data_IF_892372593728
#
_entry.id   IF_892372593728
#
_cell.length_a   1.000
_cell.length_b   1.000
_cell.length_c   1.000
_cell.angle_alpha   90.00
_cell.angle_beta   90.00
_cell.angle_gamma   90.00
#
_symmetry.space_group_name_H-M   'P 1'
#
loop_
_entity.id
_entity.type
_entity.pdbx_description
1 polymer ?
#
# COMPACT_ATOMS: atom_id res chain seq x y z
N UNK A 1 34.73 70.33 38.53
CA UNK A 1 33.76 69.44 37.60
C UNK A 1 32.78 68.40 39.02
N UNK A 2 31.99 68.64 39.48
CA UNK A 2 31.15 67.71 40.08
C UNK A 2 30.10 66.79 39.34
N UNK A 3 29.98 65.85 39.78
CA UNK A 3 28.81 64.63 39.62
C UNK A 3 27.33 65.50 39.59
N UNK A 4 26.06 64.48 39.14
CA UNK A 4 24.75 64.48 39.52
C UNK A 4 24.29 64.17 38.10
N UNK A 5 23.55 62.97 38.11
CA UNK A 5 22.23 62.29 38.55
C UNK A 5 20.54 63.22 38.06
N UNK A 6 20.22 62.23 37.39
CA UNK A 6 18.67 62.92 37.67
C UNK A 6 17.68 61.38 36.93
N UNK A 7 16.71 61.21 38.03
CA UNK A 7 16.29 59.92 37.56
C UNK A 7 15.02 60.98 37.43
N UNK A 8 13.86 60.52 36.32
CA UNK A 8 12.60 60.76 36.16
C UNK A 8 11.83 59.96 36.57
N UNK A 9 10.58 60.43 37.34
CA UNK A 9 9.42 59.32 37.77
C UNK A 9 8.77 59.98 36.48
N UNK A 10 7.71 59.39 36.06
CA UNK A 10 5.93 59.76 36.07
C UNK A 10 4.75 58.90 36.34
N UNK A 11 3.62 59.25 36.43
CA UNK A 11 2.78 58.45 37.22
C UNK A 11 1.89 57.67 36.24
N UNK A 12 1.05 56.54 36.18
CA UNK A 12 -0.22 56.07 35.98
C UNK A 12 -1.08 57.12 36.14
N UNK A 13 -2.11 56.90 34.73
CA UNK A 13 -3.30 56.76 34.64
C UNK A 13 -4.32 55.64 33.63
N UNK A 14 -4.98 55.17 34.21
CA UNK A 14 -6.05 53.71 34.17
C UNK A 14 -6.95 54.36 33.57
N UNK A 15 -7.60 54.10 31.83
CA UNK A 15 -8.70 54.41 31.52
C UNK A 15 -9.55 53.58 30.89
N UNK A 16 -10.77 52.88 31.36
CA UNK A 16 -11.01 52.01 30.97
C UNK A 16 -11.92 52.39 29.49
N UNK A 17 -11.76 52.02 28.27
CA UNK A 17 -12.24 51.86 27.49
C UNK A 17 -13.22 50.41 27.30
N UNK A 18 -14.41 50.99 27.60
CA UNK A 18 -15.62 49.58 26.92
C UNK A 18 -15.95 49.28 25.81
N UNK A 19 -15.45 47.89 25.00
CA UNK A 19 -15.53 47.84 23.58
C UNK A 19 -16.84 46.95 23.66
N UNK A 20 -18.12 47.23 22.83
CA UNK A 20 -19.41 46.99 22.91
C UNK A 20 -18.99 45.69 22.19
N UNK A 21 -19.65 44.71 22.36
CA UNK A 21 -19.47 43.14 21.58
C UNK A 21 -20.66 43.61 20.65
N UNK A 22 -20.26 43.40 19.43
CA UNK A 22 -20.87 42.95 18.40
C UNK A 22 -21.47 41.54 17.87
N UNK A 23 -22.19 41.35 18.54
CA UNK A 23 -23.05 39.91 18.64
C UNK A 23 -22.85 39.30 17.11
N UNK A 24 -22.21 38.95 16.45
CA UNK A 24 -21.57 38.45 14.57
C UNK A 24 -23.18 37.28 14.94
N UNK A 25 -24.16 36.91 14.45
CA UNK A 25 -24.48 35.67 14.39
C UNK A 25 -24.19 35.23 13.03
N UNK A 26 -23.15 34.23 13.77
CA UNK A 26 -22.61 32.98 13.21
C UNK A 26 -23.10 32.04 12.95
N UNK A 27 -24.19 31.41 11.80
CA UNK A 27 -25.08 30.44 11.59
C UNK A 27 -23.89 29.31 12.15
N UNK A 28 -24.42 28.13 12.80
CA UNK A 28 -23.53 27.19 12.68
C UNK A 28 -23.30 26.61 11.15
N UNK A 29 -21.85 27.04 11.35
CA UNK A 29 -21.43 25.92 9.86
C UNK A 29 -20.86 24.92 11.26
N UNK A 30 -21.67 24.46 9.99
CA UNK A 30 -20.87 22.46 10.29
C UNK A 30 -19.68 22.70 9.87
N UNK A 31 -18.80 22.89 11.18
CA UNK A 31 -17.51 21.79 11.19
C UNK A 31 -17.56 20.58 10.54
N UNK A 32 -17.17 20.37 9.04
CA UNK A 32 -17.12 19.07 8.48
C UNK A 32 -16.01 19.02 8.85
N UNK A 33 -15.97 18.35 10.01
CA UNK A 33 -15.08 17.31 10.22
C UNK A 33 -14.13 16.35 9.10
N UNK A 34 -13.05 16.78 8.31
CA UNK A 34 -12.64 16.65 6.86
C UNK A 34 -12.19 14.98 7.43
N UNK A 35 -12.18 14.03 8.86
CA UNK A 35 -12.01 12.69 8.86
C UNK A 35 -13.05 11.93 9.25
N UNK A 36 -13.47 11.75 7.84
CA UNK A 36 -14.17 10.47 7.85
C UNK A 36 -13.39 9.10 7.26
N UNK A 37 -12.52 8.52 7.81
CA UNK A 37 -11.88 7.62 7.52
C UNK A 37 -12.29 6.46 6.98
N UNK A 38 -11.93 6.22 5.47
CA UNK A 38 -13.28 5.32 5.08
C UNK A 38 -12.18 4.46 4.61
N UNK A 39 -11.88 2.80 5.23
CA UNK A 39 -11.18 1.98 4.86
C UNK A 39 -11.07 1.59 3.27
N UNK A 40 -10.13 1.90 2.75
CA UNK A 40 -10.53 1.20 1.04
C UNK A 40 -11.05 0.07 0.97
N UNK A 41 -12.24 0.27 -0.24
CA UNK A 41 -12.64 -1.14 -0.44
C UNK A 41 -12.55 -1.42 -2.04
N UNK A 42 -12.21 -2.66 -2.09
CA UNK A 42 -11.90 -2.81 -3.63
C UNK A 42 -13.16 -4.51 -4.09
N UNK A 43 -13.94 -4.32 -5.09
CA UNK A 43 -14.33 -5.53 -5.39
C UNK A 43 -13.67 -6.44 -6.45
N UNK A 44 -13.83 -7.60 -6.33
CA UNK A 44 -12.94 -8.68 -7.54
C UNK A 44 -13.81 -9.23 -8.31
N UNK A 45 -13.63 -9.36 -9.33
CA UNK A 45 -14.26 -9.99 -10.24
C UNK A 45 -14.29 -11.60 -10.53
N UNK A 46 -14.98 -12.70 -10.49
CA UNK A 46 -14.74 -14.32 -10.21
C UNK A 46 -14.63 -14.10 -12.20
N UNK A 47 -13.93 -15.28 -11.94
CA UNK A 47 -13.43 -15.65 -13.60
C UNK A 47 -13.76 -17.21 -14.19
N UNK A 48 -14.60 -17.65 -15.01
CA UNK A 48 -14.61 -18.91 -15.49
C UNK A 48 -13.06 -19.20 -16.45
N UNK A 49 -12.34 -17.83 -17.03
CA UNK A 49 -11.94 -18.13 -17.94
C UNK A 49 -10.29 -18.41 -17.35
N UNK A 50 -9.36 -19.34 -17.80
CA UNK A 50 -8.11 -19.66 -17.56
C UNK A 50 -7.12 -18.09 -18.14
N UNK A 51 -6.26 -17.82 -16.61
CA UNK A 51 -5.24 -17.13 -16.83
C UNK A 51 -4.11 -17.43 -16.78
N UNK A 52 -2.94 -17.33 -18.25
CA UNK A 52 -1.69 -17.88 -17.87
C UNK A 52 -0.83 -17.02 -16.96
N UNK A 53 -0.50 -17.42 -16.79
CA UNK A 53 0.96 -16.50 -15.53
C UNK A 53 2.28 -16.56 -16.54
N UNK A 54 1.82 -15.59 -17.37
CA UNK A 54 3.47 -15.23 -18.32
C UNK A 54 3.99 -13.67 -18.53
N UNK A 55 3.29 -12.97 -17.45
CA UNK A 55 4.27 -11.63 -17.52
C UNK A 55 3.14 -10.47 -18.27
N UNK A 56 1.83 -10.98 -19.43
CA UNK A 56 1.24 -10.46 -20.14
C UNK A 56 0.70 -10.24 -20.07
N UNK A 57 -0.30 -9.26 -19.48
CA UNK A 57 -2.14 -8.79 -19.08
C UNK A 57 -2.42 -8.76 -20.21
N UNK A 58 -3.04 -9.57 -21.15
CA UNK A 58 -3.57 -9.88 -22.68
C UNK A 58 -4.25 -10.24 -22.97
N UNK A 59 -4.75 -10.92 -21.58
CA UNK A 59 -6.15 -11.80 -21.32
C UNK A 59 -7.20 -10.68 -21.57
N UNK A 60 -8.49 -11.50 -21.74
CA UNK A 60 -10.04 -10.86 -21.84
C UNK A 60 -9.96 -10.32 -20.30
N UNK A 61 -10.01 -11.02 -19.48
CA UNK A 61 -10.06 -11.28 -17.93
C UNK A 61 -9.08 -9.73 -17.20
N UNK A 62 -8.04 -9.75 -17.59
CA UNK A 62 -7.26 -8.61 -16.81
C UNK A 62 -7.51 -7.28 -17.96
N UNK A 63 -8.30 -7.60 -19.09
CA UNK A 63 -8.83 -6.15 -20.08
C UNK A 63 -9.55 -5.85 -19.28
N UNK A 64 -10.33 -6.42 -18.75
CA UNK A 64 -11.69 -6.25 -18.21
C UNK A 64 -12.02 -5.88 -17.20
N UNK A 65 -11.41 -6.43 -15.94
CA UNK A 65 -10.60 -6.30 -14.49
C UNK A 65 -10.15 -4.62 -14.61
N UNK A 66 -11.37 -4.35 -13.39
CA UNK A 66 -10.89 -2.57 -12.75
C UNK A 66 -9.95 -2.68 -12.08
N UNK A 67 -9.00 -1.59 -11.69
CA UNK A 67 -7.69 -1.30 -11.35
C UNK A 67 -8.59 -1.15 -9.62
N UNK A 68 -7.39 -1.49 -9.11
CA UNK A 68 -7.48 -1.17 -7.28
C UNK A 68 -7.43 0.46 -7.00
N UNK A 69 -7.08 0.86 -8.09
CA UNK A 69 -7.24 2.49 -7.79
C UNK A 69 -5.44 3.35 -7.59
N UNK A 70 -4.95 4.33 -7.46
CA UNK A 70 -4.14 5.13 -7.73
C UNK A 70 -3.27 3.96 -6.22
N UNK A 71 -2.43 3.84 -6.05
CA UNK A 71 -1.16 3.77 -4.52
C UNK A 71 -0.85 5.20 -4.36
N UNK A 72 -0.65 5.01 -3.08
CA UNK A 72 -0.57 6.36 -2.24
C UNK A 72 0.77 6.49 -1.91
N UNK A 73 1.65 7.10 -1.54
CA UNK A 73 3.09 7.23 -1.54
C UNK A 73 2.99 7.84 0.20
N UNK A 74 2.41 7.46 1.08
CA UNK A 74 2.22 7.73 2.70
C UNK A 74 4.23 8.75 3.31
N UNK A 75 5.13 7.89 2.89
CA UNK A 75 6.27 8.56 3.35
C UNK A 75 6.76 9.16 2.38
N UNK A 76 6.77 10.01 1.37
CA UNK A 76 7.46 10.56 0.17
C UNK A 76 7.66 11.55 0.35
N UNK A 77 9.14 11.98 0.27
CA UNK A 77 10.04 13.24 0.93
C UNK A 77 10.21 14.04 -0.84
N UNK A 78 11.00 13.44 -1.51
CA UNK A 78 11.54 14.24 -2.54
C UNK A 78 11.45 12.72 -4.19
N UNK A 79 12.32 13.34 -5.24
CA UNK A 79 12.06 12.38 -6.38
C UNK A 79 10.93 12.37 -6.73
N UNK A 80 11.07 11.69 -8.07
CA UNK A 80 9.51 11.21 -8.68
C UNK A 80 8.61 10.24 -8.19
N UNK A 81 7.30 10.07 -8.22
CA UNK A 81 6.40 9.64 -8.05
C UNK A 81 6.15 8.21 -9.03
N UNK A 82 6.48 7.05 -8.97
CA UNK A 82 6.60 6.30 -10.02
C UNK A 82 5.69 5.03 -9.75
N UNK A 83 4.55 5.40 -10.87
CA UNK A 83 2.81 5.06 -10.50
C UNK A 83 2.97 3.31 -10.60
N UNK A 84 1.93 2.69 -9.61
CA UNK A 84 1.93 1.57 -10.17
C UNK A 84 0.37 1.07 -10.02
N UNK A 85 0.12 0.69 -10.86
CA UNK A 85 -1.33 0.34 -11.28
C UNK A 85 -1.67 -1.06 -10.52
N UNK A 86 -2.51 -1.64 -10.38
CA UNK A 86 -2.72 -2.89 -9.66
C UNK A 86 -3.91 -3.58 -9.60
N UNK A 87 -4.29 -4.94 -10.46
CA UNK A 87 -5.93 -5.37 -10.44
C UNK A 87 -5.89 -6.72 -10.39
N UNK A 88 -7.16 -7.04 -9.72
CA UNK A 88 -7.21 -8.67 -8.72
C UNK A 88 -8.44 -9.19 -9.23
N UNK A 89 -8.17 -10.43 -9.57
CA UNK A 89 -9.58 -11.55 -9.93
C UNK A 89 -9.34 -12.70 -8.79
N UNK A 90 -10.67 -13.48 -9.20
CA UNK A 90 -10.32 -14.93 -8.50
C UNK A 90 -11.15 -16.17 -8.93
N UNK A 91 -10.72 -17.16 -9.42
CA UNK A 91 -11.36 -18.53 -9.68
C UNK A 91 -12.17 -19.11 -8.54
N UNK A 92 -12.13 -20.40 -8.59
CA UNK A 92 -12.78 -21.39 -7.54
C UNK A 92 -11.20 -21.93 -7.01
N UNK A 93 -10.12 -21.19 -7.45
CA UNK A 93 -8.59 -22.06 -7.30
C UNK A 93 -7.72 -20.71 -6.49
N UNK A 94 -8.11 -19.92 -7.35
CA UNK A 94 -6.74 -18.70 -7.10
C UNK A 94 -6.83 -17.34 -6.64
N UNK A 95 -6.20 -16.45 -5.89
CA UNK A 95 -6.63 -14.94 -6.27
C UNK A 95 -5.45 -14.82 -7.02
N UNK A 96 -5.85 -13.84 -8.20
CA UNK A 96 -5.02 -13.46 -9.14
C UNK A 96 -4.39 -11.92 -9.03
N UNK A 97 -3.22 -11.34 -8.48
CA UNK A 97 -2.70 -10.08 -8.70
C UNK A 97 -1.99 -9.97 -9.62
N UNK A 98 -2.40 -8.71 -10.53
CA UNK A 98 -1.13 -8.01 -11.58
C UNK A 98 -0.97 -6.70 -10.91
N UNK A 99 0.81 -5.97 -11.47
CA UNK A 99 0.86 -5.23 -10.91
C UNK A 99 1.93 -4.28 -12.33
N UNK A 100 1.49 -3.27 -12.27
CA UNK A 100 2.28 -2.46 -13.47
C UNK A 100 2.73 -1.89 -12.83
N UNK A 101 4.22 -1.56 -13.05
CA UNK A 101 5.06 -0.67 -12.32
C UNK A 101 5.59 0.45 -13.04
N UNK A 102 5.78 1.67 -13.09
CA UNK A 102 6.34 2.30 -14.00
C UNK A 102 7.86 2.76 -13.10
N UNK A 103 8.93 2.09 -13.46
CA UNK A 103 9.88 2.76 -12.92
C UNK A 103 10.73 3.42 -13.95
N UNK A 104 11.97 4.59 -13.50
CA UNK A 104 12.75 5.10 -14.71
C UNK A 104 14.19 4.16 -14.67
N UNK A 105 14.22 3.49 -13.45
CA UNK A 105 15.69 2.33 -13.03
C UNK A 105 15.40 1.17 -12.72
N UNK A 106 15.03 0.42 -12.88
CA UNK A 106 14.73 -0.90 -12.78
C UNK A 106 15.89 -1.87 -12.26
N UNK A 107 15.84 -2.48 -11.06
CA UNK A 107 17.03 -2.80 -10.58
C UNK A 107 16.22 -4.33 -9.45
N UNK A 108 17.39 -5.30 -9.48
CA UNK A 108 17.02 -6.83 -9.21
C UNK A 108 18.66 -7.62 -8.78
N UNK A 109 19.22 -7.35 -7.60
CA UNK A 109 20.22 -8.45 -7.16
C UNK A 109 19.65 -9.81 -6.64
N UNK A 110 18.47 -10.06 -6.10
CA UNK A 110 18.39 -11.09 -5.42
C UNK A 110 17.50 -12.30 -6.25
N UNK A 111 18.20 -13.50 -5.98
CA UNK A 111 17.92 -14.38 -7.24
C UNK A 111 17.64 -15.66 -6.40
N UNK A 112 17.36 -16.23 -5.10
CA UNK A 112 16.98 -17.34 -4.44
C UNK A 112 15.30 -16.75 -3.68
N UNK A 113 14.75 -17.78 -3.51
CA UNK A 113 13.51 -17.90 -3.04
C UNK A 113 14.04 -17.12 -1.34
N UNK A 114 13.43 -16.59 -0.57
CA UNK A 114 13.39 -16.14 1.02
C UNK A 114 14.50 -15.17 1.43
N UNK A 115 15.06 -14.82 -0.10
CA UNK A 115 16.47 -13.63 0.09
C UNK A 115 15.85 -12.37 0.55
N UNK A 116 16.30 -11.27 0.57
CA UNK A 116 15.76 -9.80 0.95
C UNK A 116 15.35 -9.27 -0.38
N UNK A 117 14.78 -9.82 -1.15
CA UNK A 117 14.07 -9.61 -2.32
C UNK A 117 13.16 -7.84 -1.99
N UNK A 118 12.75 -7.41 -0.76
CA UNK A 118 12.05 -6.19 -0.51
C UNK A 118 13.25 -4.75 -1.07
N UNK A 119 14.95 -5.22 -0.99
CA UNK A 119 15.68 -4.48 -1.12
C UNK A 119 15.90 -4.21 -2.66
N UNK A 120 15.05 -5.05 -3.59
CA UNK A 120 15.35 -4.79 -5.07
C UNK A 120 13.81 -3.80 -5.69
N UNK A 121 13.27 -3.58 -6.18
CA UNK A 121 12.03 -3.25 -7.50
C UNK A 121 11.16 -4.25 -6.85
N UNK A 122 10.24 -3.69 -5.90
CA UNK A 122 9.41 -5.53 -5.42
C UNK A 122 7.96 -5.09 -5.45
N UNK A 123 7.34 -5.99 -5.28
CA UNK A 123 5.49 -5.68 -4.78
C UNK A 123 5.39 -6.89 -3.86
N UNK A 124 4.46 -6.47 -3.31
CA UNK A 124 4.06 -6.87 -2.04
C UNK A 124 2.52 -6.89 -1.85
N UNK A 125 1.78 -8.51 -1.87
CA UNK A 125 0.42 -9.05 -1.24
C UNK A 125 0.25 -9.70 0.11
N UNK A 126 0.03 -8.63 0.75
CA UNK A 126 -0.70 -9.03 2.49
C UNK A 126 -1.92 -9.44 2.48
N UNK A 127 -2.18 -10.48 3.18
CA UNK A 127 -3.33 -10.62 3.18
C UNK A 127 -3.89 -11.42 4.20
N UNK A 128 -4.81 -10.48 5.46
CA UNK A 128 -5.65 -11.14 6.14
C UNK A 128 -6.98 -11.93 5.88
N UNK A 129 -6.64 -13.35 5.33
CA UNK A 129 -8.07 -13.77 4.93
C UNK A 129 -9.50 -13.87 5.83
N UNK A 130 -9.08 -13.72 7.19
CA UNK A 130 -10.05 -13.16 8.13
C UNK A 130 -10.14 -12.28 8.84
N UNK A 131 -11.50 -11.43 8.38
CA UNK A 131 -11.62 -9.65 9.10
C UNK A 131 -11.92 -10.13 10.44
N UNK A 132 -11.97 -10.86 11.09
CA UNK A 132 -12.18 -11.23 12.73
C UNK A 132 -11.12 -11.06 13.35
N UNK A 133 -9.67 -11.42 12.80
CA UNK A 133 -8.66 -11.81 13.13
C UNK A 133 -7.41 -11.05 12.34
N UNK A 134 -7.59 -9.55 12.42
CA UNK A 134 -6.65 -9.13 11.39
C UNK A 134 -4.88 -8.76 11.43
N UNK A 135 -4.52 -9.63 13.17
CA UNK A 135 -3.24 -9.87 13.05
C UNK A 135 -2.32 -11.12 13.07
N UNK A 136 -3.21 -11.80 12.61
CA UNK A 136 -3.19 -13.08 11.77
C UNK A 136 -3.40 -13.02 10.10
N UNK A 137 -2.10 -13.24 9.44
CA UNK A 137 -2.38 -12.75 7.84
C UNK A 137 -0.59 -13.03 7.83
N UNK A 138 -0.68 -12.66 6.14
CA UNK A 138 0.18 -13.55 5.43
C UNK A 138 1.09 -12.48 4.14
N UNK A 139 2.47 -12.95 4.03
CA UNK A 139 2.95 -11.87 2.91
C UNK A 139 3.41 -12.55 1.83
N UNK A 140 3.09 -12.01 0.42
CA UNK A 140 4.24 -12.73 -0.57
C UNK A 140 4.83 -11.28 -0.85
N UNK A 141 6.02 -11.28 -0.89
CA UNK A 141 6.79 -10.61 -1.64
C UNK A 141 7.97 -10.59 -3.09
N UNK A 142 7.89 -9.94 -3.50
CA UNK A 142 7.87 -10.49 -5.07
C UNK A 142 8.54 -9.26 -5.92
N UNK A 143 10.48 -9.77 -6.28
CA UNK A 143 10.85 -8.36 -6.98
C UNK A 143 10.70 -8.79 -8.23
N UNK A 144 11.12 -7.81 -8.98
CA UNK A 144 10.93 -7.72 -10.63
C UNK A 144 11.62 -8.80 -11.54
N UNK A 145 12.33 -10.24 -10.80
CA UNK A 145 12.62 -11.04 -11.43
C UNK A 145 11.62 -12.50 -11.22
N UNK A 146 10.85 -12.48 -10.31
CA UNK A 146 10.16 -12.78 -10.27
C UNK A 146 10.13 -14.24 -8.81
N UNK A 147 11.40 -13.70 -7.72
CA UNK A 147 11.76 -14.39 -7.19
C UNK A 147 10.91 -13.93 -5.62
N UNK A 148 10.39 -14.85 -4.80
CA UNK A 148 9.64 -14.48 -3.47
C UNK A 148 10.07 -14.63 -2.23
N UNK A 149 9.89 -14.17 -1.44
CA UNK A 149 9.52 -14.14 0.09
C UNK A 149 8.48 -14.08 0.45
N UNK A 150 7.93 -15.47 1.52
CA UNK A 150 7.05 -15.55 1.85
C UNK A 150 6.91 -16.07 3.32
N UNK A 151 6.46 -15.65 4.32
CA UNK A 151 5.81 -15.81 5.68
C UNK A 151 4.27 -15.63 5.79
N UNK A 152 3.87 -16.51 6.96
CA UNK A 152 2.87 -16.42 7.85
C UNK A 152 2.98 -15.55 9.14
N UNK A 153 2.27 -14.76 9.57
CA UNK A 153 2.32 -13.57 11.05
C UNK A 153 1.15 -14.36 11.47
N UNK A 154 1.83 -15.33 12.53
CA UNK A 154 0.12 -15.57 14.08
C UNK A 154 -0.29 -14.38 14.48
N UNK A 155 0.93 -13.50 14.90
CA UNK A 155 0.43 -12.44 15.49
C UNK A 155 1.55 -11.23 15.58
N UNK A 156 1.12 -10.01 15.95
CA UNK A 156 2.07 -9.18 15.67
C UNK A 156 3.51 -9.49 16.34
N UNK A 157 4.24 -8.74 15.64
CA UNK A 157 5.53 -9.27 15.46
C UNK A 157 6.13 -10.94 15.69
N UNK A 158 5.54 -11.60 15.42
CA UNK A 158 5.97 -13.28 14.86
C UNK A 158 5.51 -13.27 13.50
N UNK A 159 6.24 -14.13 12.67
CA UNK A 159 6.52 -15.10 11.87
C UNK A 159 7.15 -16.37 11.81
N UNK A 160 6.31 -17.03 10.65
CA UNK A 160 6.40 -18.37 11.01
C UNK A 160 6.75 -18.73 9.30
N UNK A 161 7.58 -19.60 8.84
CA UNK A 161 7.88 -20.22 7.71
C UNK A 161 6.96 -20.83 6.84
N UNK A 162 6.13 -20.24 5.54
CA UNK A 162 5.09 -20.47 5.10
C UNK A 162 5.02 -20.66 3.76
N UNK A 163 4.80 -21.46 2.75
CA UNK A 163 5.75 -21.74 1.30
C UNK A 163 4.52 -22.31 0.54
N UNK A 164 3.86 -21.11 -0.23
CA UNK A 164 3.09 -21.46 -1.02
C UNK A 164 3.53 -21.81 -1.98
N UNK A 165 2.72 -22.44 -2.90
CA UNK A 165 3.09 -22.82 -4.25
C UNK A 165 2.47 -22.01 -5.32
N UNK A 166 2.95 -20.45 -4.72
CA UNK A 166 2.19 -19.56 -6.13
C UNK A 166 3.18 -19.51 -7.36
N UNK A 167 2.39 -19.17 -8.78
CA UNK A 167 3.25 -19.03 -9.69
C UNK A 167 3.43 -17.32 -10.01
N UNK A 168 4.29 -17.10 -10.45
CA UNK A 168 4.92 -15.70 -10.52
C UNK A 168 5.27 -15.69 -11.97
N UNK A 169 5.09 -14.41 -12.97
CA UNK A 169 5.69 -14.33 -14.13
C UNK A 169 5.81 -12.69 -13.92
N UNK A 170 7.21 -12.22 -14.80
CA UNK A 170 7.29 -11.07 -14.72
C UNK A 170 7.84 -10.47 -16.68
N UNK A 171 7.61 -9.38 -16.73
CA UNK A 171 8.23 -8.70 -18.08
C UNK A 171 8.79 -7.26 -17.79
N UNK A 172 9.71 -6.88 -18.61
CA UNK A 172 10.18 -5.46 -18.23
C UNK A 172 10.14 -4.92 -19.53
N UNK A 173 9.92 -3.75 -19.63
CA UNK A 173 10.09 -2.82 -21.19
C UNK A 173 11.22 -1.88 -20.16
N UNK A 174 12.44 -2.08 -20.55
CA UNK A 174 13.33 -1.57 -20.51
C UNK A 174 14.76 -2.17 -19.86
N UNK A 175 15.98 -2.30 -19.23
CA UNK A 175 17.28 -2.64 -19.22
C UNK A 175 17.38 -2.85 -17.96
N UNK A 176 16.98 -3.86 -17.33
CA UNK A 176 17.37 -4.40 -15.89
C UNK A 176 19.10 -4.12 -15.54
N UNK A 177 18.66 -3.55 -14.48
CA UNK A 177 20.27 -3.36 -13.67
C UNK A 177 21.49 -2.54 -14.31
N UNK A 178 20.63 -1.49 -14.96
CA UNK A 178 21.26 -0.29 -16.00
C UNK A 178 20.94 0.93 -15.79
N UNK A 179 21.15 1.89 -14.57
CA UNK A 179 21.22 2.79 -14.01
C UNK A 179 21.07 4.06 -15.77
N UNK A 180 22.61 3.26 -16.71
CA UNK A 180 22.85 4.55 -17.54
C UNK A 180 21.75 4.77 -18.44
N UNK A 181 20.51 4.19 -18.85
CA UNK A 181 19.55 4.46 -19.80
C UNK A 181 18.00 4.57 -18.97
N UNK A 182 17.26 5.10 -19.19
CA UNK A 182 15.96 5.10 -18.60
C UNK A 182 15.23 3.84 -19.09
N UNK A 183 14.42 3.40 -17.93
CA UNK A 183 13.50 2.13 -18.29
C UNK A 183 12.32 2.95 -18.34
N UNK A 184 11.00 2.05 -18.31
CA UNK A 184 9.66 2.26 -18.80
C UNK A 184 8.53 2.09 -17.36
N UNK A 185 8.75 0.80 -17.62
CA UNK A 185 7.88 0.27 -16.19
C UNK A 185 8.36 -1.58 -16.83
N UNK A 186 7.73 -2.41 -15.37
CA UNK A 186 7.93 -3.53 -15.58
C UNK A 186 6.34 -4.40 -15.23
N UNK A 187 6.05 -5.69 -15.44
CA UNK A 187 4.90 -5.99 -14.90
C UNK A 187 5.18 -7.42 -14.56
N UNK A 188 4.37 -7.73 -13.02
CA UNK A 188 4.58 -8.85 -12.49
C UNK A 188 2.96 -9.03 -12.34
N UNK A 189 2.80 -10.65 -12.64
CA UNK A 189 1.56 -11.10 -12.51
C UNK A 189 1.79 -12.57 -11.44
N UNK A 190 0.65 -12.68 -10.66
CA UNK A 190 0.95 -13.83 -9.69
C UNK A 190 -0.35 -14.52 -9.81
N UNK A 191 -0.29 -15.72 -9.57
CA UNK A 191 -1.75 -16.70 -9.00
C UNK A 191 -1.15 -17.05 -7.78
N UNK A 192 -2.12 -17.04 -6.37
CA UNK A 192 -2.10 -17.69 -5.51
C UNK A 192 -2.81 -18.45 -4.71
N UNK A 193 -3.01 -19.84 -4.74
CA UNK A 193 -3.50 -21.12 -4.55
C UNK A 193 -4.38 -20.53 -2.68
N UNK A 194 -5.69 -20.60 -3.31
CA UNK A 194 -6.17 -20.22 -1.68
C UNK A 194 -6.32 -21.55 -0.54
N UNK A 195 -5.80 -22.70 -0.66
CA UNK A 195 -5.85 -23.65 -0.18
C UNK A 195 -4.07 -23.36 0.82
N UNK A 196 -3.61 -22.70 0.12
CA UNK A 196 -2.61 -21.87 1.19
C UNK A 196 -3.05 -21.04 2.45
N UNK A 197 -4.39 -20.54 2.43
CA UNK A 197 -4.40 -19.78 3.56
C UNK A 197 -5.55 -20.17 4.19
N UNK A 198 -6.17 -21.48 4.32
CA UNK A 198 -6.76 -22.22 4.46
C UNK A 198 -7.01 -22.65 6.44
N UNK A 199 -5.88 -22.26 6.71
CA UNK A 199 -5.57 -22.29 7.82
C UNK A 199 -6.24 -21.08 9.29
N UNK A 200 -6.47 -20.04 8.55
CA UNK A 200 -7.22 -18.56 9.01
C UNK A 200 -8.02 -18.29 8.41
N UNK A 201 -8.01 -18.95 6.62
CA UNK A 201 -9.51 -18.14 6.18
C UNK A 201 -10.48 -18.67 6.88
N UNK A 202 -12.14 -18.25 6.53
CA UNK A 202 -13.38 -18.51 6.85
C UNK A 202 -13.63 -19.67 5.86
N UNK A 203 -13.21 -19.27 4.55
CA UNK A 203 -13.56 -19.96 3.45
C UNK A 203 -12.35 -20.12 2.56
N UNK A 204 -12.11 -21.67 1.70
CA UNK A 204 -11.06 -21.69 0.90
C UNK A 204 -11.89 -22.42 -0.02
N UNK A 205 -11.88 -22.54 -1.45
CA UNK A 205 -11.99 -20.89 -1.83
C UNK A 205 -12.96 -19.68 -1.32
N UNK A 206 -13.15 -18.41 -1.02
CA UNK A 206 -14.11 -17.27 -0.95
C UNK A 206 -15.27 -17.69 -1.47
N UNK A 207 -16.62 -17.54 -0.99
CA UNK A 207 -18.00 -17.07 -1.38
C UNK A 207 -18.17 -15.85 -1.94
N UNK A 208 -18.72 -15.93 -2.72
CA UNK A 208 -19.51 -14.70 -3.65
C UNK A 208 -19.77 -13.41 -1.97
N UNK A 209 -19.34 -12.22 -1.62
CA UNK A 209 -19.67 -11.53 -0.63
C UNK A 209 -18.81 -11.76 0.57
N UNK A 210 -17.98 -12.60 0.57
CA UNK A 210 -16.92 -12.72 1.65
C UNK A 210 -15.92 -11.42 1.58
N UNK A 211 -15.62 -11.20 2.88
CA UNK A 211 -14.40 -9.81 2.89
C UNK A 211 -13.28 -10.34 3.36
N UNK A 212 -11.72 -10.11 2.58
CA UNK A 212 -10.56 -10.53 3.04
C UNK A 212 -10.39 -9.18 3.26
N UNK A 213 -8.98 -8.84 4.73
CA UNK A 213 -8.27 -7.77 4.55
C UNK A 213 -6.92 -7.74 4.09
N UNK A 214 -6.50 -6.95 3.25
CA UNK A 214 -5.39 -7.20 2.14
C UNK A 214 -5.01 -6.18 2.07
N UNK A 215 -3.51 -5.84 1.57
CA UNK A 215 -3.12 -4.30 1.22
C UNK A 215 -1.96 -4.91 -0.21
N UNK A 216 -1.56 -3.87 -0.57
CA UNK A 216 -0.94 -4.11 -1.90
C UNK A 216 0.34 -2.90 -2.06
N UNK A 217 1.13 -3.50 -1.44
CA UNK A 217 2.81 -2.80 -1.60
C UNK A 217 3.75 -2.64 -2.89
N UNK A 218 4.38 -1.36 -3.19
CA UNK A 218 5.39 -1.20 -4.01
C UNK A 218 6.92 -0.53 -3.32
N UNK A 219 8.14 -1.28 -3.49
CA UNK A 219 8.71 -0.78 -2.84
C UNK A 219 10.36 -1.44 -3.30
N UNK A 220 11.03 -0.39 -2.72
CA UNK A 220 12.47 -0.49 -3.07
C UNK A 220 13.05 0.00 -4.29
N UNK A 221 13.85 -0.59 -5.21
CA UNK A 221 14.57 0.08 -6.38
C UNK A 221 15.91 1.02 -5.71
N UNK A 222 17.14 0.98 -6.72
CA UNK A 222 18.08 1.36 -6.45
C UNK A 222 18.51 3.18 -6.16
N UNK A 223 18.01 3.44 -7.13
CA UNK A 223 18.48 4.63 -7.79
C UNK A 223 16.76 5.70 -7.33
N UNK A 224 15.67 5.49 -7.41
CA UNK A 224 14.67 6.36 -6.82
C UNK A 224 13.53 4.78 -6.11
N UNK A 225 13.81 5.36 -4.29
CA UNK A 225 13.61 3.58 -3.88
C UNK A 225 12.12 4.44 -3.64
N UNK A 226 11.04 3.71 -4.12
CA UNK A 226 9.45 3.65 -4.39
C UNK A 226 9.20 3.02 -2.68
N UNK A 227 8.32 3.66 -2.35
CA UNK A 227 7.09 3.48 -0.88
C UNK A 227 5.99 3.86 -1.08
N UNK A 228 4.83 2.85 -1.69
CA UNK A 228 3.77 3.07 -2.03
C UNK A 228 2.73 2.17 -1.45
N UNK A 229 1.80 2.06 -1.37
CA UNK A 229 0.15 1.15 -0.66
C UNK A 229 -0.98 1.49 -1.57
N UNK A 230 -1.73 0.71 -1.92
CA UNK A 230 -2.99 0.43 -2.22
C UNK A 230 -3.93 1.48 -0.93
N UNK A 231 -3.63 0.67 0.07
CA UNK A 231 -4.11 1.19 1.55
C UNK A 231 -3.16 2.10 2.17
N UNK A 232 -2.80 3.36 1.95
CA UNK A 232 -2.23 4.26 3.01
C UNK A 232 -2.11 4.00 4.05
N UNK A 233 -1.25 3.18 4.75
CA UNK A 233 -0.84 3.02 6.70
C UNK A 233 -0.69 4.72 6.25
N UNK A 234 -0.96 4.72 8.37
CA UNK A 234 -0.49 5.96 8.93
C UNK A 234 0.75 5.93 9.94
N UNK A 235 1.83 4.69 9.85
CA UNK A 235 2.64 4.68 10.35
C UNK A 235 3.65 6.06 10.10
N UNK A 236 4.29 6.17 11.76
CA UNK A 236 5.41 7.44 11.15
C UNK A 236 6.73 7.41 10.81
N UNK A 237 6.75 5.72 10.11
CA UNK A 237 8.07 5.54 9.63
C UNK A 237 7.68 4.22 8.26
N UNK A 238 8.21 4.09 7.32
CA UNK A 238 7.99 3.29 6.65
C UNK A 238 7.91 1.87 7.45
N UNK A 239 6.56 1.39 6.87
CA UNK A 239 6.29 -0.12 7.39
C UNK A 239 4.97 -0.36 7.03
N UNK A 240 4.74 -1.62 5.86
CA UNK A 240 4.14 -2.41 5.61
C UNK A 240 3.43 -3.70 6.18
N UNK A 241 3.58 -4.14 7.36
CA UNK A 241 3.28 -5.14 8.72
C UNK A 241 2.49 -4.02 9.68
N UNK A 242 1.51 -3.63 8.67
CA UNK A 242 0.24 -2.62 9.99
C UNK A 242 -1.47 -3.21 9.29
N UNK A 243 -1.88 -4.31 9.91
CA UNK A 243 -2.73 -5.01 9.15
C UNK A 243 -4.30 -4.55 9.63
N UNK A 244 -4.24 -3.25 11.01
CA UNK A 244 -5.19 -2.48 11.36
C UNK A 244 -4.97 -1.49 9.81
N UNK A 245 -4.10 -1.21 8.85
CA UNK A 245 -4.63 -0.48 7.55
C UNK A 245 -5.04 -1.36 6.64
N UNK A 246 -5.12 -2.51 6.76
CA UNK A 246 -5.60 -3.37 5.10
C UNK A 246 -6.64 -2.72 4.24
N UNK A 247 -7.16 -2.67 3.47
CA UNK A 247 -8.42 -2.06 3.05
C UNK A 247 -9.27 -3.86 2.36
N UNK A 248 -10.34 -3.53 2.44
CA UNK A 248 -11.33 -4.40 2.48
C UNK A 248 -11.21 -5.20 0.68
N UNK A 249 -11.29 -6.03 0.62
CA UNK A 249 -11.47 -6.87 -0.80
C UNK A 249 -12.89 -8.03 -0.71
N UNK A 250 -13.54 -7.64 -1.41
CA UNK A 250 -15.10 -8.15 -1.37
C UNK A 250 -15.01 -9.06 -2.43
N UNK A 251 -15.04 -10.54 -2.82
CA UNK A 251 -15.48 -11.16 -3.19
C UNK A 251 -16.26 -11.27 -4.41
N UNK A 252 -16.63 -10.64 -5.72
CA UNK A 252 -18.23 -10.96 -6.39
C UNK A 252 -18.00 -11.86 -7.52
N UNK A 253 -19.49 -12.13 -7.82
CA UNK A 253 -19.45 -13.50 -8.79
C UNK A 253 -19.89 -12.17 -10.11
#
# INVERSE_FOLDING_TARGET
>A
MPRSASKFYCSAVISALAILSLASCSKPGTVIDESSETTRVCEIGYIDSSILIDGRLNEVAWKSASTVGEFQFPWWKEGKKEGTAAKMLWDDTHLYVSFVCQDDYIWAEHEERDSPVYRDDCVEVFISPNPDSLNQYFNVEMNVKGVSLDFYHPNVGSKEPWDPDVRIATSIEGTLNDDSDVDRFWILEVAIPFEAYSMVAKNTPPQAGDVWRLNLNRLGGQTNPQHSQWSPSKTPTVSFHAPEFFGEVVFIK
#
